data_IF_894226101634
#
_entry.id   IF_894226101634
#
_cell.length_a   1.000
_cell.length_b   1.000
_cell.length_c   1.000
_cell.angle_alpha   90.00
_cell.angle_beta   90.00
_cell.angle_gamma   90.00
#
_symmetry.space_group_name_H-M   'P 1'
#
loop_
_entity.id
_entity.type
_entity.pdbx_description
1 polymer ?
#
# COMPACT_ATOMS: atom_id res chain seq x y z
N UNK A 1 19.49 -29.45 -26.59
CA UNK A 1 20.41 -28.01 -25.43
C UNK A 1 20.02 -26.74 -25.32
N UNK A 2 19.82 -27.01 -26.77
CA UNK A 2 19.66 -25.08 -27.10
C UNK A 2 17.98 -24.50 -27.10
N UNK A 3 16.99 -25.28 -27.22
CA UNK A 3 15.86 -25.17 -27.08
C UNK A 3 15.39 -24.62 -25.06
N UNK A 4 16.17 -25.86 -23.98
CA UNK A 4 15.94 -25.70 -22.99
C UNK A 4 16.92 -24.08 -22.34
N UNK A 5 17.74 -24.05 -22.74
CA UNK A 5 18.43 -22.79 -22.76
C UNK A 5 17.38 -21.27 -22.92
N UNK A 6 17.00 -21.66 -23.71
CA UNK A 6 16.07 -20.03 -24.31
C UNK A 6 14.74 -20.38 -23.81
N UNK A 7 14.35 -21.34 -23.15
CA UNK A 7 13.14 -21.49 -22.01
C UNK A 7 13.09 -20.73 -20.83
N UNK A 8 14.42 -21.24 -20.31
CA UNK A 8 14.92 -21.00 -19.05
C UNK A 8 15.30 -19.36 -19.07
N UNK A 9 16.16 -18.83 -19.84
CA UNK A 9 16.17 -16.96 -19.87
C UNK A 9 14.86 -16.59 -19.84
N UNK A 10 13.64 -16.91 -20.64
CA UNK A 10 12.08 -16.57 -20.90
C UNK A 10 11.89 -16.25 -19.59
N UNK A 11 11.92 -17.59 -18.53
CA UNK A 11 11.08 -17.79 -17.90
C UNK A 11 11.83 -16.99 -16.61
N UNK A 12 13.13 -16.43 -16.52
CA UNK A 12 14.22 -15.83 -15.59
C UNK A 12 13.64 -14.24 -15.76
N UNK A 13 13.07 -13.90 -17.34
CA UNK A 13 12.75 -12.25 -17.72
C UNK A 13 11.28 -12.17 -16.92
N UNK A 14 10.55 -12.86 -17.20
CA UNK A 14 9.21 -13.31 -16.79
C UNK A 14 9.52 -12.64 -15.17
N UNK A 15 10.01 -13.55 -14.33
CA UNK A 15 10.10 -13.30 -12.93
C UNK A 15 10.58 -11.98 -12.35
N UNK A 16 11.55 -11.09 -13.01
CA UNK A 16 12.18 -10.50 -12.67
C UNK A 16 10.99 -9.15 -13.43
N UNK A 17 10.43 -9.41 -14.11
CA UNK A 17 9.53 -8.29 -14.59
C UNK A 17 8.42 -8.70 -13.56
N UNK A 18 7.63 -9.08 -13.69
CA UNK A 18 6.49 -9.49 -12.45
C UNK A 18 7.21 -9.28 -10.91
N UNK A 19 8.22 -9.49 -10.60
CA UNK A 19 8.57 -8.54 -9.13
C UNK A 19 8.79 -7.29 -9.32
N UNK A 20 9.27 -6.92 -10.49
CA UNK A 20 9.65 -5.41 -10.50
C UNK A 20 8.08 -4.48 -10.93
N UNK A 21 7.49 -5.03 -11.29
CA UNK A 21 6.03 -4.67 -11.38
C UNK A 21 5.27 -4.87 -10.11
N UNK A 22 5.39 -5.64 -9.54
CA UNK A 22 4.84 -6.07 -7.75
C UNK A 22 4.93 -5.23 -6.61
N UNK A 23 6.64 -4.85 -6.90
CA UNK A 23 7.60 -3.64 -6.13
C UNK A 23 6.80 -2.52 -6.20
N UNK A 24 7.15 -2.35 -7.01
CA UNK A 24 6.06 -0.90 -8.08
C UNK A 24 5.10 -0.57 -7.21
N UNK A 25 3.83 -1.39 -7.49
CA UNK A 25 2.59 -1.30 -7.10
C UNK A 25 2.66 -0.91 -5.70
N UNK A 26 3.59 -2.03 -4.70
CA UNK A 26 3.71 -1.84 -3.32
C UNK A 26 4.13 -0.62 -2.86
N UNK A 27 4.97 -0.35 -3.84
CA UNK A 27 5.99 0.97 -3.16
C UNK A 27 4.65 2.24 -3.57
N UNK A 28 4.18 2.28 -4.20
CA UNK A 28 3.21 3.26 -5.02
C UNK A 28 1.35 3.11 -3.45
N UNK A 29 1.44 1.69 -3.06
CA UNK A 29 0.60 1.66 -2.41
C UNK A 29 1.20 2.23 -0.51
N UNK A 30 1.94 1.78 -0.23
CA UNK A 30 3.26 2.23 0.80
C UNK A 30 2.76 3.89 1.54
N UNK A 31 3.08 4.31 -0.16
CA UNK A 31 3.16 6.10 -0.04
C UNK A 31 2.06 6.55 0.12
N UNK A 32 1.05 5.84 -0.82
CA UNK A 32 -0.88 6.53 -0.39
C UNK A 32 -1.01 6.22 1.24
N UNK A 33 -0.62 5.16 1.70
CA UNK A 33 -1.11 4.45 2.77
C UNK A 33 -0.35 5.71 4.01
N UNK A 34 0.94 5.61 3.87
CA UNK A 34 1.34 6.82 5.17
C UNK A 34 1.16 8.16 4.36
N UNK A 35 0.71 9.00 3.23
CA UNK A 35 0.13 10.11 3.31
C UNK A 35 -1.49 10.68 3.71
N UNK A 36 -1.91 9.18 3.55
CA UNK A 36 -3.52 9.04 3.92
C UNK A 36 -3.52 9.25 5.23
N UNK A 37 -2.65 8.81 6.05
CA UNK A 37 -2.84 8.74 7.71
C UNK A 37 -2.29 9.96 7.99
N UNK A 38 -1.08 10.42 7.49
CA UNK A 38 -0.66 11.45 7.88
C UNK A 38 -1.95 13.11 7.58
N UNK A 39 -2.57 12.93 6.31
CA UNK A 39 -3.31 13.90 6.34
C UNK A 39 -4.54 14.23 7.10
N UNK A 40 -5.01 12.77 8.02
CA UNK A 40 -6.06 12.53 8.72
C UNK A 40 -5.62 12.98 10.09
N UNK A 41 -4.43 12.89 10.45
CA UNK A 41 -3.58 12.61 12.05
C UNK A 41 -4.07 14.17 12.38
N UNK A 42 -3.88 15.41 11.65
CA UNK A 42 -4.15 16.69 12.39
C UNK A 42 -5.44 17.18 12.69
N UNK A 43 -6.87 16.06 11.79
CA UNK A 43 -8.14 15.95 12.70
C UNK A 43 -8.46 15.32 14.02
N UNK A 44 -7.79 14.32 14.16
CA UNK A 44 -7.93 13.49 15.06
C UNK A 44 -8.09 14.14 16.67
N UNK A 45 -8.99 13.49 17.26
CA UNK A 45 -9.39 14.05 18.48
C UNK A 45 -9.29 13.03 19.48
N UNK A 46 -9.78 12.14 19.73
CA UNK A 46 -9.43 10.27 20.27
C UNK A 46 -7.94 9.90 20.13
N UNK A 47 -7.00 10.36 21.58
CA UNK A 47 -5.86 9.42 21.58
C UNK A 47 -5.65 7.82 21.39
N UNK A 48 -6.96 7.29 21.47
CA UNK A 48 -6.57 6.23 20.92
C UNK A 48 -6.64 5.83 19.09
N UNK A 49 -7.25 6.43 19.04
CA UNK A 49 -7.17 6.61 17.35
C UNK A 49 -6.07 7.34 16.75
N UNK A 50 -5.42 8.37 17.76
CA UNK A 50 -4.06 8.96 17.15
C UNK A 50 -3.12 7.75 17.00
N UNK A 51 -3.28 7.07 18.66
CA UNK A 51 -1.97 5.64 18.37
C UNK A 51 -2.09 4.57 17.77
N UNK A 52 -3.62 4.39 17.17
CA UNK A 52 -3.70 2.91 16.63
C UNK A 52 -3.59 3.60 14.97
N UNK A 53 -3.44 4.62 14.19
CA UNK A 53 -3.17 5.49 13.23
C UNK A 53 -1.57 5.57 13.14
N UNK A 54 -0.77 6.16 14.16
CA UNK A 54 0.52 6.20 14.71
C UNK A 54 1.71 4.76 14.41
N UNK A 55 0.76 3.58 15.01
CA UNK A 55 1.33 3.07 15.11
C UNK A 55 1.37 2.29 13.43
N UNK A 56 0.33 1.95 13.03
CA UNK A 56 -0.02 1.66 11.50
C UNK A 56 0.68 2.40 10.27
N UNK A 57 1.42 3.83 10.72
CA UNK A 57 2.08 3.62 9.90
C UNK A 57 3.51 4.23 9.80
N UNK A 58 4.06 3.74 11.61
CA UNK A 58 5.18 3.27 11.60
C UNK A 58 5.50 2.04 11.09
N UNK A 59 4.77 1.02 10.87
CA UNK A 59 4.95 -0.09 10.31
C UNK A 59 4.43 -0.29 8.73
N UNK A 60 3.84 1.12 8.47
CA UNK A 60 3.94 1.06 6.78
C UNK A 60 5.91 2.13 6.44
N UNK A 61 6.08 2.82 7.07
CA UNK A 61 7.56 3.38 6.96
C UNK A 61 8.66 2.11 7.01
N UNK A 62 8.41 0.96 8.26
CA UNK A 62 9.03 -0.37 8.74
C UNK A 62 9.35 -0.99 6.91
N UNK A 63 8.09 -1.08 6.92
CA UNK A 63 7.52 -2.19 5.54
C UNK A 63 8.40 -1.53 4.45
N UNK A 64 8.29 -0.25 4.18
CA UNK A 64 9.31 0.44 2.78
C UNK A 64 10.43 0.62 2.97
N UNK A 65 11.28 0.40 4.35
CA UNK A 65 12.89 -0.01 4.06
C UNK A 65 12.87 -1.32 3.53
N UNK A 66 12.21 -2.29 3.74
CA UNK A 66 12.51 -3.72 3.06
C UNK A 66 11.97 -3.50 1.50
N UNK A 67 11.28 -2.93 1.49
CA UNK A 67 10.70 -2.96 -0.07
C UNK A 67 11.89 -1.62 -1.19
N UNK A 68 12.50 -0.72 -0.35
CA UNK A 68 13.77 0.22 -1.18
C UNK A 68 14.56 -0.48 -1.11
N UNK A 69 15.02 -1.39 -0.04
CA UNK A 69 16.28 -2.53 -0.36
C UNK A 69 15.53 -3.38 -1.39
N UNK A 70 14.73 -3.97 -1.67
CA UNK A 70 14.06 -5.07 -2.73
C UNK A 70 13.99 -3.97 -4.16
N UNK A 71 13.85 -3.05 -3.99
CA UNK A 71 14.10 -2.30 -5.68
C UNK A 71 15.24 -1.74 -5.63
N UNK A 72 16.01 -1.33 -4.71
CA UNK A 72 17.42 -1.16 -4.84
C UNK A 72 18.35 -2.44 -5.79
N UNK A 73 17.88 -3.85 -5.09
CA UNK A 73 18.42 -4.52 -5.93
C UNK A 73 18.08 -4.94 -7.51
N UNK A 74 17.22 -4.34 -7.97
CA UNK A 74 16.45 -4.18 -9.33
C UNK A 74 17.12 -3.59 -10.21
N UNK A 75 17.59 -2.35 -8.99
CA UNK A 75 17.81 -0.91 -9.82
C UNK A 75 16.81 -0.10 -10.17
N UNK A 76 16.05 -0.38 -9.62
CA UNK A 76 14.37 0.47 -9.56
C UNK A 76 14.43 1.71 -8.88
N UNK A 77 13.96 2.59 -9.21
CA UNK A 77 13.65 3.80 -8.10
C UNK A 77 11.79 3.88 -7.69
N UNK A 78 11.03 2.48 -7.68
CA UNK A 78 9.76 2.14 -7.81
C UNK A 78 9.32 3.04 -8.47
N UNK A 79 7.51 3.88 -7.64
CA UNK A 79 6.60 3.73 -8.34
C UNK A 79 5.81 5.30 -7.49
N UNK A 80 5.50 6.79 -7.44
CA UNK A 80 4.66 7.36 -7.28
C UNK A 80 3.11 6.88 -7.11
N UNK A 81 2.35 7.28 -6.12
CA UNK A 81 1.03 6.98 -6.36
C UNK A 81 0.25 7.76 -7.36
N UNK A 82 -0.32 7.28 -8.33
CA UNK A 82 -1.24 7.63 -9.57
C UNK A 82 -1.90 9.47 -9.04
N UNK A 83 -1.23 10.21 -9.90
CA UNK A 83 -1.61 11.30 -9.63
C UNK A 83 -3.36 11.79 -9.45
N UNK A 84 -3.45 11.43 -10.21
CA UNK A 84 -5.21 11.31 -10.37
C UNK A 84 -6.24 10.69 -9.29
N UNK A 85 -5.36 9.78 -8.93
CA UNK A 85 -6.02 8.51 -7.59
C UNK A 85 -6.17 9.67 -6.19
N UNK A 86 -4.34 10.19 -6.20
CA UNK A 86 -3.86 11.14 -5.40
C UNK A 86 -4.91 12.26 -4.89
N UNK A 87 -4.93 12.73 -5.91
CA UNK A 87 -6.34 13.57 -6.27
C UNK A 87 -7.12 13.87 -5.78
N UNK A 88 -8.20 12.94 -6.39
CA UNK A 88 -9.35 12.48 -6.20
C UNK A 88 -9.60 11.93 -4.51
N UNK A 89 -8.93 11.27 -3.88
CA UNK A 89 -8.56 11.32 -3.09
C UNK A 89 -8.27 11.71 -1.76
N UNK A 90 -7.76 13.10 -1.85
CA UNK A 90 -7.47 13.96 -1.42
C UNK A 90 -8.62 15.56 -1.13
N UNK A 91 -9.22 15.43 -2.26
CA UNK A 91 -10.21 16.43 -2.15
C UNK A 91 -11.63 15.87 -1.76
N UNK A 92 -11.44 14.12 -1.60
CA UNK A 92 -13.02 13.69 -1.29
C UNK A 92 -12.35 13.53 0.66
N UNK A 93 -11.53 13.36 0.72
CA UNK A 93 -10.90 13.53 2.26
C UNK A 93 -11.00 14.68 2.50
N UNK A 94 -10.82 16.04 2.37
CA UNK A 94 -10.67 17.33 2.35
C UNK A 94 -12.09 18.04 2.70
N UNK A 95 -13.05 17.22 1.39
CA UNK A 95 -14.41 17.87 1.64
C UNK A 95 -15.14 17.45 2.88
N UNK A 96 -15.28 15.69 3.05
CA UNK A 96 -16.13 15.02 3.94
C UNK A 96 -15.22 15.84 5.70
N UNK A 97 -13.91 16.38 5.75
CA UNK A 97 -13.46 16.60 6.88
C UNK A 97 -13.65 18.18 6.86
N UNK A 98 -14.16 18.73 6.11
CA UNK A 98 -14.77 20.50 5.95
C UNK A 98 -16.13 20.43 6.80
N UNK A 99 -16.82 18.90 5.65
CA UNK A 99 -18.09 19.28 6.36
C UNK A 99 -18.70 18.84 7.55
N UNK A 100 -17.74 17.51 8.50
CA UNK A 100 -17.57 16.65 9.78
C UNK A 100 -16.63 16.50 9.96
N UNK A 101 -15.65 17.26 10.60
CA UNK A 101 -14.77 16.91 11.17
C UNK A 101 -14.86 16.54 12.75
N UNK A 102 -15.08 14.82 12.88
CA UNK A 102 -14.55 13.98 13.82
C UNK A 102 -14.01 12.67 13.24
N UNK A 103 -14.15 12.08 14.55
CA UNK A 103 -12.95 10.69 14.49
C UNK A 103 -14.06 9.32 13.80
N UNK A 104 -15.21 9.19 13.67
CA UNK A 104 -16.01 8.80 12.83
C UNK A 104 -15.62 9.01 11.28
N UNK A 105 -15.47 10.55 11.03
CA UNK A 105 -15.55 10.58 9.86
C UNK A 105 -13.95 10.21 9.56
N UNK A 106 -13.02 10.71 10.20
CA UNK A 106 -11.76 9.93 9.96
C UNK A 106 -11.66 8.81 8.98
N UNK A 107 -12.42 7.10 10.51
CA UNK A 107 -12.33 6.23 10.38
C UNK A 107 -13.44 5.48 9.44
N UNK A 108 -13.89 6.32 8.73
CA UNK A 108 -15.08 6.05 7.51
C UNK A 108 -13.76 6.21 6.36
N UNK A 109 -13.21 7.27 6.45
CA UNK A 109 -12.61 7.49 5.04
C UNK A 109 -11.57 6.19 4.99
N UNK A 110 -10.44 6.38 6.39
CA UNK A 110 -9.90 5.66 6.02
C UNK A 110 -9.36 3.92 6.44
N UNK A 111 -11.23 3.56 6.52
CA UNK A 111 -11.75 1.97 6.18
C UNK A 111 -11.93 1.96 4.88
N UNK A 112 -12.39 3.23 3.89
CA UNK A 112 -12.56 2.76 2.69
C UNK A 112 -11.43 3.10 1.31
N UNK A 113 -10.16 3.60 2.08
CA UNK A 113 -9.01 3.67 1.40
C UNK A 113 -8.55 2.34 1.74
N UNK A 114 -8.43 1.76 3.09
CA UNK A 114 -7.66 0.15 3.51
C UNK A 114 -8.80 -0.87 2.49
N UNK A 115 -9.77 -0.73 2.41
CA UNK A 115 -10.30 -1.71 1.56
C UNK A 115 -10.55 -1.60 -0.04
N UNK A 116 -9.59 -0.21 -0.61
CA UNK A 116 -9.70 -0.11 -1.99
C UNK A 116 -7.99 -0.27 -2.22
N UNK A 117 -7.29 -0.65 -1.33
CA UNK A 117 -5.82 -1.00 -1.02
C UNK A 117 -5.73 -2.20 -1.25
N UNK A 118 -6.45 -3.23 -0.31
CA UNK A 118 -6.10 -4.79 0.06
C UNK A 118 -7.01 -4.97 -1.23
N UNK A 119 -8.07 -4.31 -1.91
CA UNK A 119 -8.03 -5.35 -3.52
C UNK A 119 -7.44 -4.84 -4.44
N UNK A 120 -6.59 -4.12 -4.51
CA UNK A 120 -5.71 -3.58 -5.61
C UNK A 120 -4.60 -4.48 -5.82
N UNK A 121 -4.12 -4.50 -4.19
CA UNK A 121 -2.57 -5.13 -3.95
C UNK A 121 -2.88 -7.08 -4.37
N UNK A 122 -4.34 -7.05 -3.69
CA UNK A 122 -4.80 -8.59 -4.10
C UNK A 122 -4.44 -8.84 -5.62
N UNK A 123 -5.50 -7.88 -6.53
CA UNK A 123 -5.30 -7.70 -7.53
C UNK A 123 -3.74 -8.11 -8.81
N UNK A 124 -3.06 -7.27 -7.76
CA UNK A 124 -1.68 -7.03 -8.21
C UNK A 124 -0.63 -8.24 -7.82
N UNK A 125 -1.09 -9.43 -6.83
CA UNK A 125 -0.93 -10.66 -6.64
C UNK A 125 -1.20 -11.37 -7.52
N UNK A 126 -2.39 -11.45 -8.04
CA UNK A 126 -3.12 -12.21 -8.93
C UNK A 126 -2.47 -12.40 -10.80
N UNK A 127 -2.40 -10.44 -10.77
CA UNK A 127 -1.53 -10.56 -12.05
C UNK A 127 0.06 -10.33 -12.26
N UNK A 128 0.55 -10.21 -11.58
CA UNK A 128 2.45 -10.78 -11.38
C UNK A 128 1.82 -11.97 -10.55
N UNK A 129 1.76 -13.18 -11.06
CA UNK A 129 2.34 -14.52 -10.90
C UNK A 129 3.47 -15.08 -10.73
N UNK A 130 3.95 -14.11 -11.69
CA UNK A 130 5.88 -15.16 -12.09
C UNK A 130 6.42 -14.00 -10.96
N UNK A 131 5.90 -13.45 -10.29
CA UNK A 131 6.70 -12.74 -9.13
C UNK A 131 7.73 -13.60 -7.90
N UNK A 132 8.59 -13.00 -7.67
CA UNK A 132 9.32 -13.92 -6.67
C UNK A 132 8.77 -13.83 -5.37
N UNK A 133 9.03 -14.30 -4.65
CA UNK A 133 8.57 -14.89 -3.05
C UNK A 133 8.77 -13.83 -2.18
N UNK A 134 10.01 -12.74 -2.18
CA UNK A 134 10.31 -12.08 -1.65
C UNK A 134 9.23 -10.61 -1.37
N UNK A 135 8.96 -10.67 -2.97
CA UNK A 135 8.30 -9.49 -3.47
C UNK A 135 6.85 -9.51 -3.13
N UNK A 136 6.28 -11.04 -3.18
CA UNK A 136 5.13 -11.33 -3.02
C UNK A 136 4.60 -11.62 -0.95
N UNK A 137 5.64 -11.56 -0.43
CA UNK A 137 5.82 -11.21 1.11
C UNK A 137 5.68 -9.57 1.02
N UNK A 138 6.22 -8.97 0.88
CA UNK A 138 5.78 -7.80 1.23
C UNK A 138 4.74 -7.32 0.81
N UNK A 139 3.95 -7.93 -0.44
CA UNK A 139 2.49 -7.29 -0.69
C UNK A 139 1.66 -7.91 -0.09
N UNK A 140 2.09 -9.07 0.49
CA UNK A 140 0.78 -9.85 1.39
C UNK A 140 1.42 -9.12 2.73
N UNK A 141 2.50 -8.57 3.50
CA UNK A 141 2.52 -7.82 4.50
C UNK A 141 2.00 -6.36 4.65
N UNK A 142 1.66 -5.77 3.47
CA UNK A 142 1.18 -4.35 3.23
C UNK A 142 -0.63 -4.68 3.58
N UNK A 143 -1.07 -6.02 2.35
CA UNK A 143 -2.39 -6.34 2.63
C UNK A 143 -2.72 -6.54 4.15
N UNK A 144 -1.97 -7.00 5.06
CA UNK A 144 -2.04 -6.92 6.42
C UNK A 144 -2.07 -6.05 7.27
N UNK A 145 -1.25 -4.66 6.94
CA UNK A 145 -1.46 -3.80 7.59
C UNK A 145 -2.36 -3.18 7.28
N UNK A 146 -3.29 -3.13 6.13
CA UNK A 146 -4.19 -2.57 5.41
C UNK A 146 -5.61 -2.96 5.85
N UNK A 147 -5.46 -4.54 6.07
CA UNK A 147 -6.23 -5.03 7.43
C UNK A 147 -6.80 -5.20 8.45
N UNK A 148 -5.56 -5.11 9.36
CA UNK A 148 -5.68 -4.52 10.62
C UNK A 148 -5.67 -3.46 10.79
N UNK A 149 -5.64 -2.10 10.05
CA UNK A 149 -6.24 -0.93 10.54
C UNK A 149 -8.16 -0.90 10.36
N UNK A 150 -8.06 -1.75 9.23
CA UNK A 150 -9.30 -1.91 8.96
C UNK A 150 -10.33 -1.83 10.43
N UNK A 151 -9.76 -3.19 10.93
CA UNK A 151 -10.07 -3.64 12.42
C UNK A 151 -10.03 -2.92 13.05
N UNK A 152 -9.56 -1.94 13.13
CA UNK A 152 -8.67 -0.95 14.54
C UNK A 152 -10.10 0.24 14.54
N UNK A 153 -10.31 0.65 12.91
CA UNK A 153 -11.62 1.55 12.85
C UNK A 153 -12.91 1.50 13.43
N UNK A 154 -12.73 -0.13 13.70
CA UNK A 154 -14.63 -0.32 13.69
C UNK A 154 -14.59 0.01 14.83
N UNK A 155 -14.07 0.56 15.59
CA UNK A 155 -14.52 0.90 17.14
C UNK A 155 -14.97 2.70 17.13
N UNK A 156 -14.28 3.10 15.96
CA UNK A 156 -15.14 4.77 16.12
C UNK A 156 -16.14 4.71 14.63
N UNK A 157 -16.29 4.02 14.12
CA UNK A 157 -17.25 3.52 12.89
C UNK A 157 -18.94 4.02 13.71
#
# INVERSE_FOLDING_TARGET
MVNTIKKSKGVFIMVEQDTIRLLRECDAGVKMGVSSIDDVLKYVKSERLRKDLTDNREEHCKLDKDLQELLDQYHDDGKDPNPMAKSMSWMKTNMKLVMNESDHTIADLITDGCNMGVKSLNKYLNEYKAADEKSKDICKRLINLEEDLTIQMRQFL
#
